data_IF_366098324533
#
_entry.id   IF_366098324533
#
_cell.length_a   1.000
_cell.length_b   1.000
_cell.length_c   1.000
_cell.angle_alpha   90.00
_cell.angle_beta   90.00
_cell.angle_gamma   90.00
#
_symmetry.space_group_name_H-M   'P 1'
#
loop_
_entity.id
_entity.type
_entity.pdbx_description
1 polymer ?
#
# COMPACT_ATOMS: atom_id res chain seq x y z
N UNK A 1 -25.61 -5.72 32.28
CA UNK A 1 -25.55 -5.59 30.92
C UNK A 1 -24.22 -5.11 30.26
N UNK A 2 -23.92 -6.21 29.91
CA UNK A 2 -22.63 -5.99 28.62
C UNK A 2 -22.88 -5.06 27.77
N UNK A 3 -23.28 -3.75 27.73
CA UNK A 3 -23.10 -2.72 26.66
C UNK A 3 -21.95 -2.43 25.83
N UNK A 4 -20.72 -3.27 25.98
CA UNK A 4 -19.28 -2.70 25.64
C UNK A 4 -19.02 -3.29 24.15
N UNK A 5 -19.81 -4.28 23.90
CA UNK A 5 -19.30 -5.42 23.34
C UNK A 5 -19.59 -4.95 22.07
N UNK A 6 -20.65 -3.72 21.27
CA UNK A 6 -20.56 -2.98 19.75
C UNK A 6 -20.14 -1.86 19.82
N UNK A 7 -19.39 -1.32 19.06
CA UNK A 7 -18.94 -0.28 17.79
C UNK A 7 -17.63 -0.25 17.73
N UNK A 8 -17.05 -0.79 17.35
CA UNK A 8 -15.45 -0.38 16.49
C UNK A 8 -15.17 -1.28 15.26
N UNK A 9 -15.68 -2.30 15.28
CA UNK A 9 -15.42 -3.16 13.89
C UNK A 9 -15.83 -2.78 12.26
N UNK A 10 -17.45 -2.08 12.23
CA UNK A 10 -17.56 -1.44 10.90
C UNK A 10 -16.65 -0.51 10.44
N UNK A 11 -16.38 0.54 10.96
CA UNK A 11 -15.13 1.21 10.37
C UNK A 11 -13.96 0.91 10.11
N UNK A 12 -12.75 0.53 10.89
CA UNK A 12 -11.73 -0.22 10.94
C UNK A 12 -11.55 -0.96 9.37
N UNK A 13 -12.85 -1.83 9.26
CA UNK A 13 -12.98 -2.69 8.10
C UNK A 13 -13.21 -1.88 6.54
N UNK A 14 -14.00 -0.53 6.64
CA UNK A 14 -13.71 -0.39 5.71
C UNK A 14 -12.86 0.73 5.08
N UNK A 15 -11.95 1.09 6.06
CA UNK A 15 -10.62 1.72 6.08
C UNK A 15 -9.77 0.78 5.20
N UNK A 16 -9.89 -0.25 5.41
CA UNK A 16 -8.86 -1.16 5.53
C UNK A 16 -9.00 -1.36 3.56
N UNK A 17 -10.48 -2.03 3.78
CA UNK A 17 -11.21 -2.03 2.17
C UNK A 17 -10.53 -0.98 1.46
N UNK A 18 -11.10 -0.01 1.29
CA UNK A 18 -10.80 1.66 0.82
C UNK A 18 -9.27 1.78 0.60
N UNK A 19 -8.37 1.73 1.08
CA UNK A 19 -7.21 1.52 1.28
C UNK A 19 -6.32 0.80 0.75
N UNK A 20 -6.94 -0.96 0.48
CA UNK A 20 -6.07 -2.01 -0.30
C UNK A 20 -6.80 -1.97 -1.73
N UNK A 21 -7.85 -1.51 -1.64
CA UNK A 21 -8.46 -1.00 -3.53
C UNK A 21 -7.40 -0.03 -4.00
N UNK A 22 -7.86 1.23 -3.24
CA UNK A 22 -7.07 2.09 -3.87
C UNK A 22 -5.72 2.04 -3.95
N UNK A 23 -4.77 1.56 -3.08
CA UNK A 23 -3.78 0.98 -3.03
C UNK A 23 -3.13 0.52 -4.66
N UNK A 24 -4.08 -0.81 -4.32
CA UNK A 24 -4.04 -2.30 -5.66
C UNK A 24 -4.30 -0.91 -6.96
N UNK A 25 -5.43 -0.18 -7.37
CA UNK A 25 -5.93 0.61 -8.37
C UNK A 25 -4.41 1.57 -8.86
N UNK A 26 -3.66 2.14 -7.92
CA UNK A 26 -1.95 3.32 -8.04
C UNK A 26 -1.22 1.93 -8.46
N UNK A 27 -1.13 1.18 -7.98
CA UNK A 27 -0.16 -0.08 -7.94
C UNK A 27 -0.59 -0.72 -9.58
N UNK A 28 -1.61 -1.09 -10.37
CA UNK A 28 -1.77 -1.20 -11.36
C UNK A 28 -1.49 0.23 -12.40
N UNK A 29 -1.89 1.39 -12.28
CA UNK A 29 -1.14 2.61 -13.12
C UNK A 29 0.49 2.39 -13.10
N UNK A 30 0.41 2.23 -11.92
CA UNK A 30 2.42 2.15 -11.76
C UNK A 30 2.96 0.52 -12.55
N UNK A 31 2.44 -0.32 -12.85
CA UNK A 31 2.48 -1.19 -13.92
C UNK A 31 2.63 -1.04 -15.14
N UNK A 32 1.21 -0.26 -15.58
CA UNK A 32 0.93 0.36 -16.79
C UNK A 32 2.39 1.24 -17.52
N UNK A 33 2.11 2.52 -16.64
CA UNK A 33 3.19 3.38 -16.38
C UNK A 33 4.39 2.84 -17.26
N UNK A 34 4.85 2.09 -16.09
CA UNK A 34 6.08 1.16 -16.60
C UNK A 34 5.96 0.80 -18.28
N UNK A 35 4.46 -0.29 -18.19
CA UNK A 35 4.75 -0.58 -20.06
C UNK A 35 4.87 0.42 -20.76
N UNK A 36 4.24 1.77 -20.83
CA UNK A 36 4.38 2.69 -21.52
C UNK A 36 5.92 3.47 -21.57
N UNK A 37 6.84 3.25 -20.50
CA UNK A 37 7.96 3.58 -20.28
C UNK A 37 8.12 5.30 -19.84
N UNK A 38 7.25 4.94 -19.13
CA UNK A 38 6.29 6.80 -18.54
C UNK A 38 7.31 7.26 -16.83
N UNK A 39 8.77 7.38 -17.32
CA UNK A 39 9.65 7.96 -16.51
C UNK A 39 9.46 9.24 -15.62
N UNK A 40 9.28 9.86 -14.84
CA UNK A 40 9.42 9.16 -13.53
C UNK A 40 8.19 8.31 -12.67
N UNK A 41 7.47 8.76 -13.55
CA UNK A 41 5.56 8.71 -13.11
C UNK A 41 5.39 7.44 -12.39
N UNK A 42 5.88 6.46 -13.70
CA UNK A 42 5.64 4.77 -12.71
C UNK A 42 6.20 4.37 -11.33
N UNK A 43 7.56 5.21 -11.02
CA UNK A 43 7.95 5.31 -9.76
C UNK A 43 7.26 5.64 -8.64
N UNK A 44 6.60 6.86 -9.46
CA UNK A 44 5.87 7.52 -7.90
C UNK A 44 4.62 6.42 -7.91
N UNK A 45 3.77 6.09 -8.42
CA UNK A 45 2.58 6.00 -8.56
C UNK A 45 3.08 4.11 -8.05
N UNK A 46 4.18 3.48 -8.10
CA UNK A 46 4.46 2.74 -6.90
C UNK A 46 4.76 2.99 -5.63
N UNK A 47 5.63 4.02 -6.00
CA UNK A 47 5.58 3.98 -4.46
C UNK A 47 4.56 4.36 -3.21
N UNK A 48 3.72 5.37 -3.95
CA UNK A 48 2.11 5.57 -3.35
C UNK A 48 1.29 3.97 -2.96
N UNK A 49 1.43 3.08 -3.87
CA UNK A 49 0.66 1.58 -4.30
C UNK A 49 1.36 1.07 -2.68
N UNK A 50 2.66 1.22 -2.60
CA UNK A 50 3.90 0.15 -1.42
C UNK A 50 3.63 0.82 -0.70
N UNK A 51 3.07 1.92 -0.04
CA UNK A 51 2.74 2.58 1.23
C UNK A 51 1.54 2.28 1.63
N UNK A 52 0.66 2.48 0.43
CA UNK A 52 -0.70 2.19 0.55
C UNK A 52 -0.73 0.48 1.32
N UNK A 53 -0.19 -0.53 0.90
CA UNK A 53 -0.10 -1.49 0.70
C UNK A 53 0.81 -2.06 2.45
N UNK A 54 1.59 -1.33 2.59
CA UNK A 54 1.98 -1.16 3.88
C UNK A 54 1.63 -1.24 4.91
N UNK A 55 0.44 0.02 5.08
CA UNK A 55 -0.28 0.83 5.87
C UNK A 55 -1.63 -0.70 6.17
N UNK A 56 -2.06 -1.51 5.00
CA UNK A 56 -2.77 -2.46 4.65
C UNK A 56 -2.10 -3.99 5.45
N UNK A 57 -1.40 -3.92 5.52
CA UNK A 57 -0.53 -4.78 6.21
C UNK A 57 -0.25 -4.22 7.57
N UNK A 58 0.29 -3.17 8.42
CA UNK A 58 0.04 -3.03 9.50
C UNK A 58 -1.71 -2.82 10.12
N UNK A 59 -2.59 -2.53 9.67
CA UNK A 59 -4.05 -3.12 9.85
C UNK A 59 -4.54 -4.12 9.70
N UNK A 60 -3.60 -4.97 9.25
CA UNK A 60 -4.04 -6.56 9.65
C UNK A 60 -3.17 -7.07 10.78
N UNK A 61 -2.17 -6.83 10.57
CA UNK A 61 -0.66 -6.81 11.78
C UNK A 61 -0.43 -7.99 11.32
N UNK A 62 -0.10 -8.14 9.72
CA UNK A 62 0.87 -9.42 8.65
C UNK A 62 1.85 -8.74 8.84
N UNK A 63 2.97 -9.22 9.91
CA UNK A 63 4.22 -9.20 9.26
C UNK A 63 4.65 -9.34 8.11
N UNK A 64 4.28 -10.55 7.45
CA UNK A 64 4.84 -11.01 6.08
C UNK A 64 4.57 -9.86 5.12
N UNK A 65 3.17 -9.38 5.26
CA UNK A 65 2.79 -7.79 4.16
C UNK A 65 3.75 -6.93 4.34
N UNK A 66 3.71 -6.56 5.71
CA UNK A 66 4.64 -5.41 5.88
C UNK A 66 6.23 -5.20 5.70
N UNK A 67 6.87 -6.64 5.89
CA UNK A 67 7.94 -7.09 5.29
C UNK A 67 8.03 -6.67 3.78
N UNK A 68 7.25 -7.37 3.15
CA UNK A 68 7.20 -7.28 1.66
C UNK A 68 7.34 -5.82 1.03
N UNK A 69 6.81 -5.08 1.57
CA UNK A 69 6.51 -4.03 1.25
C UNK A 69 7.48 -2.79 1.71
N UNK A 70 7.73 -3.08 3.07
CA UNK A 70 9.03 -2.11 3.26
C UNK A 70 10.40 -2.35 2.94
N UNK A 71 10.63 -3.33 2.00
CA UNK A 71 11.88 -3.75 1.40
C UNK A 71 11.83 -3.60 0.02
N UNK A 72 10.68 -3.34 -0.72
CA UNK A 72 10.53 -2.83 -1.81
C UNK A 72 10.49 -1.66 -1.81
N UNK A 73 10.11 -0.73 -0.84
CA UNK A 73 9.91 0.66 -0.57
C UNK A 73 11.97 0.89 -0.23
N UNK A 74 12.04 0.35 0.30
CA UNK A 74 13.93 0.47 0.48
C UNK A 74 14.72 0.49 -0.91
N UNK A 75 14.50 -0.28 -1.43
CA UNK A 75 14.54 -0.60 -2.89
C UNK A 75 14.76 0.36 -3.93
N UNK A 76 13.29 0.22 -3.91
CA UNK A 76 12.75 1.71 -4.60
C UNK A 76 13.43 3.04 -4.36
N UNK A 77 13.53 3.27 -3.29
CA UNK A 77 14.08 4.85 -2.61
C UNK A 77 15.92 4.62 -2.81
N UNK A 78 16.58 3.75 -2.41
CA UNK A 78 18.08 3.44 -3.07
C UNK A 78 17.87 3.51 -4.08
N UNK A 79 17.23 2.70 -5.37
CA UNK A 79 17.08 2.89 -6.58
C UNK A 79 17.08 4.29 -7.43
N UNK A 80 16.17 4.83 -6.70
CA UNK A 80 15.98 6.33 -6.98
C UNK A 80 16.91 7.17 -6.59
N UNK A 81 17.22 6.96 -5.68
CA UNK A 81 18.90 7.99 -5.16
C UNK A 81 20.15 7.85 -5.55
N UNK A 82 20.38 6.07 -6.35
CA UNK A 82 21.37 6.11 -6.93
C UNK A 82 21.63 6.47 -8.42
N UNK A 83 20.62 6.96 -9.10
CA UNK A 83 20.57 7.85 -10.56
C UNK A 83 21.30 9.10 -10.84
#
# INVERSE_FOLDING_TARGET
MPSDIAIQRPQHDRIVFAVKWGASIIQIMGYTATGFGWTPWNLYLFLIGVLGWFAVGAMWNDKALMLVHLVALGAMIAGMASG
#
